data_IF_578395654684
#
_entry.id   IF_578395654684
#
_cell.length_a   1.000
_cell.length_b   1.000
_cell.length_c   1.000
_cell.angle_alpha   90.00
_cell.angle_beta   90.00
_cell.angle_gamma   90.00
#
_symmetry.space_group_name_H-M   'P 1'
#
loop_
_entity.id
_entity.type
_entity.pdbx_description
1 polymer ?
#
# COMPACT_ATOMS: atom_id res chain seq x y z
N UNK A 1 -82.13 -83.95 40.36
CA UNK A 1 -81.34 -84.00 41.92
C UNK A 1 -82.06 -84.73 42.51
N UNK A 2 -81.37 -86.04 43.27
CA UNK A 2 -82.30 -87.12 43.65
C UNK A 2 -82.10 -86.74 44.76
N UNK A 3 -83.46 -86.93 45.79
CA UNK A 3 -83.64 -86.57 46.81
C UNK A 3 -82.79 -87.22 48.13
N UNK A 4 -81.58 -86.58 49.18
CA UNK A 4 -81.34 -87.60 49.76
C UNK A 4 -82.57 -88.09 50.84
N UNK A 5 -82.34 -89.90 51.16
CA UNK A 5 -83.17 -90.24 51.97
C UNK A 5 -82.70 -90.41 53.56
N UNK A 6 -82.88 -89.74 54.29
CA UNK A 6 -82.37 -90.26 55.99
C UNK A 6 -83.13 -91.41 56.69
N UNK A 7 -81.99 -92.39 57.66
CA UNK A 7 -82.80 -93.18 57.74
C UNK A 7 -83.21 -92.55 59.73
N UNK A 8 -82.97 -91.54 59.88
CA UNK A 8 -83.45 -91.08 61.44
C UNK A 8 -83.87 -88.97 60.73
N UNK A 9 -84.37 -88.56 61.61
CA UNK A 9 -84.50 -86.94 61.73
C UNK A 9 -83.42 -86.63 62.30
N UNK A 10 -82.47 -87.30 63.04
CA UNK A 10 -81.30 -87.08 63.68
C UNK A 10 -80.02 -86.85 62.62
N UNK A 11 -80.17 -87.82 61.71
CA UNK A 11 -79.38 -88.29 60.77
C UNK A 11 -79.17 -87.03 59.48
N UNK A 12 -80.45 -86.79 59.38
CA UNK A 12 -80.99 -85.36 58.84
C UNK A 12 -80.46 -83.89 59.13
N UNK A 13 -80.85 -83.72 60.35
CA UNK A 13 -80.22 -82.52 61.09
C UNK A 13 -78.79 -82.79 61.31
N UNK A 14 -77.99 -83.68 61.20
CA UNK A 14 -76.31 -83.84 61.29
C UNK A 14 -75.92 -83.71 59.95
N UNK A 15 -76.59 -83.82 58.69
CA UNK A 15 -76.40 -83.66 57.66
C UNK A 15 -76.54 -82.20 57.27
N UNK A 16 -77.68 -81.50 57.58
CA UNK A 16 -77.83 -80.36 57.23
C UNK A 16 -77.06 -78.97 58.15
N UNK A 17 -76.60 -79.91 59.24
CA UNK A 17 -75.96 -79.02 60.06
C UNK A 17 -74.40 -79.00 59.35
N UNK A 18 -73.84 -80.06 59.41
CA UNK A 18 -72.49 -80.28 58.67
C UNK A 18 -72.93 -79.34 57.24
N UNK A 19 -73.95 -79.86 56.70
CA UNK A 19 -73.91 -78.56 55.63
C UNK A 19 -73.94 -76.93 55.50
N UNK A 20 -74.53 -76.74 56.30
CA UNK A 20 -74.31 -75.24 56.75
C UNK A 20 -73.43 -75.07 57.27
N UNK A 21 -72.12 -75.93 58.15
CA UNK A 21 -71.06 -75.58 58.28
C UNK A 21 -70.17 -75.35 57.40
N UNK A 22 -70.05 -76.30 55.78
CA UNK A 22 -69.18 -76.22 55.06
C UNK A 22 -69.76 -75.25 54.44
N UNK A 23 -70.80 -74.87 53.97
CA UNK A 23 -71.44 -73.29 53.42
C UNK A 23 -70.53 -72.06 54.07
N UNK A 24 -70.68 -72.30 55.24
CA UNK A 24 -69.79 -71.23 56.10
C UNK A 24 -68.50 -70.99 56.17
N UNK A 25 -67.68 -72.04 55.94
CA UNK A 25 -66.86 -72.83 55.42
C UNK A 25 -65.97 -71.65 54.52
N UNK A 26 -66.87 -72.41 53.36
CA UNK A 26 -66.92 -72.17 51.32
C UNK A 26 -67.13 -70.60 51.56
N UNK A 27 -67.83 -69.72 52.15
CA UNK A 27 -68.17 -68.71 51.99
C UNK A 27 -67.26 -67.58 53.18
N UNK A 28 -66.64 -67.68 54.26
CA UNK A 28 -65.21 -67.60 54.33
C UNK A 28 -64.03 -67.36 53.57
N UNK A 29 -64.02 -68.92 53.02
CA UNK A 29 -62.35 -69.59 52.16
C UNK A 29 -62.83 -68.11 50.96
N UNK A 30 -63.86 -67.77 50.58
CA UNK A 30 -64.53 -66.84 49.45
C UNK A 30 -64.26 -65.26 49.64
N UNK A 31 -64.70 -65.52 50.64
CA UNK A 31 -64.49 -63.82 50.98
C UNK A 31 -63.00 -63.61 51.35
N UNK A 32 -62.17 -64.46 52.01
CA UNK A 32 -60.56 -64.35 52.37
C UNK A 32 -59.52 -64.43 50.97
N UNK A 33 -60.52 -64.41 50.23
CA UNK A 33 -59.98 -64.70 48.74
C UNK A 33 -60.12 -63.84 48.09
N UNK A 34 -61.24 -63.20 48.04
CA UNK A 34 -61.61 -61.75 47.57
C UNK A 34 -60.51 -60.67 48.26
N UNK A 35 -60.52 -60.86 49.26
CA UNK A 35 -60.00 -59.60 50.14
C UNK A 35 -58.76 -59.65 49.81
N UNK A 36 -57.86 -60.59 49.64
CA UNK A 36 -56.54 -61.07 49.13
C UNK A 36 -56.39 -60.86 47.76
N UNK A 37 -57.09 -61.33 47.06
CA UNK A 37 -57.38 -60.53 45.39
C UNK A 37 -57.46 -59.22 45.08
N UNK A 38 -58.31 -58.46 46.19
CA UNK A 38 -58.20 -56.75 46.35
C UNK A 38 -56.78 -56.21 46.70
N UNK A 39 -56.33 -56.66 47.59
CA UNK A 39 -55.14 -56.12 48.50
C UNK A 39 -54.18 -55.88 47.08
N UNK A 40 -53.84 -57.48 46.00
CA UNK A 40 -52.92 -57.76 45.45
C UNK A 40 -52.98 -56.76 44.38
N UNK A 41 -54.49 -56.36 44.22
CA UNK A 41 -54.96 -55.63 42.90
C UNK A 41 -54.15 -54.49 43.20
N UNK A 42 -54.58 -54.12 44.18
CA UNK A 42 -54.44 -52.15 45.11
C UNK A 42 -52.37 -52.43 44.70
N UNK A 43 -51.66 -52.98 45.30
CA UNK A 43 -50.56 -52.95 45.46
C UNK A 43 -50.13 -52.44 44.10
N UNK A 44 -50.41 -54.10 42.99
CA UNK A 44 -49.92 -54.29 41.50
C UNK A 44 -49.95 -52.37 40.91
N UNK A 45 -51.42 -52.52 41.10
CA UNK A 45 -51.76 -50.55 41.18
C UNK A 45 -51.20 -49.34 41.07
N UNK A 46 -50.44 -49.60 42.52
CA UNK A 46 -49.55 -48.90 42.92
C UNK A 46 -48.32 -48.93 42.39
N UNK A 47 -48.10 -50.42 42.16
CA UNK A 47 -46.35 -50.76 41.95
C UNK A 47 -46.02 -50.17 40.18
N UNK A 48 -47.68 -50.15 39.10
CA UNK A 48 -47.61 -49.64 38.27
C UNK A 48 -47.80 -47.90 37.67
N UNK A 49 -48.36 -47.49 38.71
CA UNK A 49 -48.34 -45.85 39.33
C UNK A 49 -46.83 -45.50 39.70
N UNK A 50 -46.42 -46.07 40.19
CA UNK A 50 -44.98 -45.42 40.46
C UNK A 50 -44.13 -45.92 39.61
N UNK A 51 -43.72 -46.90 38.54
CA UNK A 51 -43.14 -47.03 37.39
C UNK A 51 -43.49 -45.88 36.14
N UNK A 52 -45.05 -46.09 36.19
CA UNK A 52 -45.35 -44.67 35.13
C UNK A 52 -45.07 -43.21 35.47
N UNK A 53 -44.91 -43.14 36.72
CA UNK A 53 -44.50 -42.07 37.41
C UNK A 53 -43.03 -41.57 36.96
N UNK A 54 -42.39 -42.56 37.22
CA UNK A 54 -40.68 -42.84 37.51
C UNK A 54 -40.62 -42.81 35.55
N UNK A 55 -40.87 -43.04 34.80
CA UNK A 55 -40.86 -43.14 33.28
C UNK A 55 -41.57 -41.81 32.97
N UNK A 56 -42.17 -41.13 32.97
CA UNK A 56 -42.40 -39.78 32.70
C UNK A 56 -41.24 -39.00 33.20
N UNK A 57 -41.35 -38.96 34.42
CA UNK A 57 -39.77 -38.24 34.88
C UNK A 57 -38.54 -38.22 34.07
N UNK A 58 -38.15 -39.46 33.61
CA UNK A 58 -37.34 -39.67 32.99
C UNK A 58 -37.18 -39.13 31.70
N UNK A 59 -38.57 -38.88 31.55
CA UNK A 59 -39.05 -38.58 29.75
C UNK A 59 -38.74 -37.39 29.99
N UNK A 60 -38.82 -36.63 31.09
CA UNK A 60 -39.19 -35.17 31.24
C UNK A 60 -37.73 -35.22 31.35
N UNK A 61 -36.73 -35.41 32.11
CA UNK A 61 -35.29 -34.96 32.09
C UNK A 61 -34.67 -35.15 30.92
N UNK A 62 -34.90 -36.20 30.58
CA UNK A 62 -34.11 -36.27 28.60
C UNK A 62 -34.61 -35.64 27.40
N UNK A 63 -35.80 -35.31 28.09
CA UNK A 63 -36.47 -34.00 26.73
C UNK A 63 -35.86 -32.83 27.54
N UNK A 64 -35.92 -32.15 27.78
CA UNK A 64 -35.36 -31.42 28.50
C UNK A 64 -33.80 -31.48 28.25
N UNK A 65 -32.55 -31.96 28.83
CA UNK A 65 -31.66 -32.23 28.34
C UNK A 65 -31.31 -32.31 26.71
N UNK A 66 -32.47 -32.91 26.02
CA UNK A 66 -32.18 -32.86 24.45
C UNK A 66 -32.51 -31.40 24.08
N UNK A 67 -33.47 -30.48 24.27
CA UNK A 67 -33.73 -29.23 24.08
C UNK A 67 -32.41 -28.29 24.73
N UNK A 68 -32.01 -28.30 25.63
CA UNK A 68 -30.41 -28.22 25.73
C UNK A 68 -29.50 -28.29 25.31
N UNK A 69 -29.29 -29.62 24.74
CA UNK A 69 -28.41 -30.05 24.15
C UNK A 69 -28.15 -29.62 22.08
N UNK A 70 -29.62 -29.47 21.41
CA UNK A 70 -29.73 -28.44 20.88
C UNK A 70 -29.60 -27.14 20.94
N UNK A 71 -30.00 -26.73 21.88
CA UNK A 71 -29.17 -24.85 21.69
C UNK A 71 -28.47 -24.68 21.82
N UNK A 72 -27.02 -25.66 22.70
CA UNK A 72 -25.73 -25.91 23.08
C UNK A 72 -24.99 -26.00 21.42
N UNK A 73 -25.77 -26.82 20.78
CA UNK A 73 -25.27 -27.01 19.19
C UNK A 73 -25.31 -25.79 18.46
N UNK A 74 -26.42 -25.20 18.58
CA UNK A 74 -26.94 -24.08 17.81
C UNK A 74 -26.15 -22.97 18.22
N UNK A 75 -25.83 -22.61 19.25
CA UNK A 75 -24.72 -21.56 19.98
C UNK A 75 -23.45 -22.37 19.31
N UNK A 76 -22.73 -23.12 19.45
CA UNK A 76 -21.45 -23.49 18.73
C UNK A 76 -21.48 -23.57 17.14
N UNK A 77 -22.37 -23.70 16.32
CA UNK A 77 -22.84 -23.05 15.31
C UNK A 77 -22.45 -21.83 14.91
N UNK A 78 -23.38 -21.19 15.54
CA UNK A 78 -22.85 -19.31 15.69
C UNK A 78 -21.86 -19.26 15.54
N UNK A 79 -21.10 -19.64 17.20
CA UNK A 79 -19.88 -19.56 16.78
C UNK A 79 -19.06 -19.83 16.24
N UNK A 80 -18.63 -20.95 15.73
CA UNK A 80 -18.04 -21.58 14.04
C UNK A 80 -18.30 -20.78 13.27
N UNK A 81 -19.69 -20.18 12.68
CA UNK A 81 -20.05 -19.27 10.99
C UNK A 81 -19.24 -17.74 11.68
N UNK A 82 -19.58 -17.87 13.10
CA UNK A 82 -18.98 -16.13 13.08
C UNK A 82 -17.62 -16.34 13.10
N UNK A 83 -16.68 -17.03 13.93
CA UNK A 83 -14.84 -16.95 13.65
C UNK A 83 -14.40 -17.09 12.48
N UNK A 84 -15.64 -18.47 11.43
CA UNK A 84 -15.06 -18.47 10.47
C UNK A 84 -15.22 -17.31 9.59
N UNK A 85 -15.90 -16.55 9.91
CA UNK A 85 -16.69 -15.24 8.20
C UNK A 85 -15.24 -14.23 8.66
N UNK A 86 -15.20 -14.24 9.95
CA UNK A 86 -13.93 -13.43 10.98
C UNK A 86 -12.37 -13.27 10.21
N UNK A 87 -12.52 -15.24 9.99
CA UNK A 87 -10.52 -14.95 9.64
C UNK A 87 -10.99 -14.96 8.14
N UNK A 88 -11.99 -15.19 7.31
CA UNK A 88 -11.72 -15.02 6.02
C UNK A 88 -11.77 -13.83 5.83
N UNK A 89 -12.71 -13.06 6.89
CA UNK A 89 -12.10 -11.41 6.32
C UNK A 89 -10.93 -10.61 6.73
N UNK A 90 -10.05 -11.02 7.81
CA UNK A 90 -9.02 -11.01 8.50
C UNK A 90 -7.99 -11.41 7.16
N UNK A 91 -8.37 -12.97 6.60
CA UNK A 91 -7.64 -13.85 5.31
C UNK A 91 -7.18 -12.57 4.03
N UNK A 92 -8.62 -12.09 3.85
CA UNK A 92 -9.05 -10.77 2.92
C UNK A 92 -8.28 -9.31 2.49
N UNK A 93 -7.88 -9.09 4.24
CA UNK A 93 -7.32 -7.66 4.35
C UNK A 93 -6.32 -8.12 4.28
N UNK A 94 -5.27 -8.91 4.73
CA UNK A 94 -4.19 -9.57 4.68
C UNK A 94 -3.68 -9.59 3.37
N UNK A 95 -4.32 -10.62 2.52
CA UNK A 95 -4.00 -10.78 1.29
C UNK A 95 -3.38 -9.26 0.22
N UNK A 96 -4.57 -8.68 0.56
CA UNK A 96 -4.89 -7.32 -0.15
C UNK A 96 -3.67 -6.51 0.25
N UNK A 97 -3.08 -6.18 1.82
CA UNK A 97 -2.58 -5.63 2.12
C UNK A 97 -0.82 -5.92 1.23
N UNK A 98 -0.95 -7.59 1.60
CA UNK A 98 0.36 -7.65 0.65
C UNK A 98 -0.13 -7.53 -0.78
N UNK A 99 -0.63 -7.69 -1.59
CA UNK A 99 -0.88 -7.36 -2.62
C UNK A 99 -0.61 -5.90 -3.09
N UNK A 100 -0.68 -4.57 -2.09
CA UNK A 100 -0.66 -3.68 -2.08
C UNK A 100 1.01 -3.44 -1.84
N UNK A 101 1.69 -4.30 -1.14
CA UNK A 101 3.01 -3.65 -0.83
C UNK A 101 3.75 -4.27 -1.78
N UNK A 102 3.17 -5.57 -2.59
CA UNK A 102 3.81 -5.77 -3.69
C UNK A 102 4.13 -4.70 -4.75
N UNK A 103 2.90 -4.20 -5.14
CA UNK A 103 2.57 -2.91 -6.30
C UNK A 103 3.37 -2.10 -5.98
N UNK A 104 3.53 -1.74 -4.99
CA UNK A 104 4.41 -0.21 -4.41
C UNK A 104 6.09 -0.67 -4.31
N UNK A 105 6.37 -2.27 -4.01
CA UNK A 105 7.84 -2.35 -4.16
C UNK A 105 8.17 -2.36 -5.12
N UNK A 106 7.16 -2.95 -6.50
CA UNK A 106 7.26 -2.76 -7.92
C UNK A 106 7.71 -1.20 -8.68
N UNK A 107 6.55 -0.66 -8.42
CA UNK A 107 6.58 0.80 -8.64
C UNK A 107 8.06 1.11 -8.34
N UNK A 108 8.55 1.31 -7.01
CA UNK A 108 9.62 1.72 -5.89
C UNK A 108 10.95 1.44 -7.10
N UNK A 109 11.09 0.19 -7.38
CA UNK A 109 12.00 -0.63 -8.41
C UNK A 109 12.33 -0.07 -9.47
N UNK A 110 10.66 0.15 -10.13
CA UNK A 110 11.15 0.88 -11.72
C UNK A 110 11.46 2.64 -11.11
N UNK A 111 10.76 2.84 -10.33
CA UNK A 111 11.69 4.76 -9.69
C UNK A 111 12.72 4.48 -9.91
N UNK A 112 13.56 3.68 -9.01
CA UNK A 112 14.82 3.67 -8.67
C UNK A 112 15.43 3.92 -10.41
N UNK A 113 15.12 2.87 -11.21
CA UNK A 113 15.24 2.52 -12.40
C UNK A 113 15.64 4.13 -13.42
N UNK A 114 14.25 4.33 -13.05
CA UNK A 114 14.27 5.56 -14.44
C UNK A 114 15.21 6.42 -13.33
N UNK A 115 15.33 6.67 -11.94
CA UNK A 115 16.26 7.79 -11.74
C UNK A 115 17.99 7.28 -11.95
N UNK A 116 17.85 5.94 -12.08
CA UNK A 116 19.16 5.90 -12.47
C UNK A 116 19.41 6.07 -14.20
N UNK A 117 18.27 5.58 -14.94
CA UNK A 117 18.71 6.45 -16.30
C UNK A 117 18.67 8.41 -16.52
N UNK A 118 18.15 8.62 -15.85
CA UNK A 118 18.13 10.18 -15.58
C UNK A 118 19.45 10.89 -15.42
N UNK A 119 20.04 10.27 -14.27
CA UNK A 119 21.27 10.22 -13.39
C UNK A 119 22.32 10.23 -14.31
N UNK A 120 22.51 9.26 -15.28
CA UNK A 120 23.20 8.38 -16.53
C UNK A 120 23.17 9.74 -17.53
N UNK A 121 21.92 9.72 -17.99
CA UNK A 121 21.72 11.25 -19.06
C UNK A 121 22.07 12.23 -18.63
N UNK A 122 21.84 12.72 -17.47
CA UNK A 122 22.64 14.46 -16.47
C UNK A 122 24.65 14.21 -16.81
N UNK A 123 24.76 13.46 -16.28
CA UNK A 123 26.19 12.88 -16.32
C UNK A 123 26.75 13.10 -17.71
N UNK A 124 26.09 12.35 -18.67
CA UNK A 124 26.37 12.80 -20.15
C UNK A 124 26.03 14.48 -20.66
N UNK A 125 25.15 14.73 -20.10
CA UNK A 125 25.17 16.30 -20.31
C UNK A 125 26.20 16.93 -19.73
N UNK A 126 26.42 16.78 -18.68
CA UNK A 126 27.93 17.54 -17.47
C UNK A 126 28.74 17.47 -18.45
N UNK A 127 29.12 16.05 -19.20
CA UNK A 127 30.83 15.56 -19.82
C UNK A 127 30.81 16.90 -21.00
N UNK A 128 29.18 16.65 -21.76
CA UNK A 128 29.23 17.62 -22.83
C UNK A 128 29.26 18.84 -22.52
N UNK A 129 28.70 19.09 -21.48
CA UNK A 129 28.70 20.99 -21.02
C UNK A 129 30.54 21.08 -20.62
N UNK A 130 31.35 20.41 -19.85
CA UNK A 130 32.08 20.54 -19.73
C UNK A 130 32.96 20.36 -20.91
N UNK A 131 33.46 20.19 -22.03
CA UNK A 131 33.70 19.53 -23.08
C UNK A 131 34.20 20.91 -24.05
N UNK A 132 32.47 21.61 -23.95
CA UNK A 132 32.30 22.69 -24.51
C UNK A 132 33.02 24.21 -23.79
N UNK A 133 32.97 23.79 -22.36
CA UNK A 133 33.40 25.48 -21.73
C UNK A 133 34.83 25.28 -21.99
N UNK A 134 35.59 23.93 -21.97
CA UNK A 134 37.11 23.68 -22.19
C UNK A 134 37.80 24.28 -23.85
N UNK A 135 36.75 23.62 -24.76
CA UNK A 135 36.64 24.21 -25.93
C UNK A 135 36.71 26.36 -26.56
N UNK A 136 35.46 26.32 -25.36
CA UNK A 136 35.61 27.96 -25.13
C UNK A 136 36.47 28.53 -24.56
N UNK A 137 36.87 28.10 -23.70
CA UNK A 137 38.77 28.85 -22.74
C UNK A 137 39.55 28.59 -23.51
N UNK A 138 39.69 27.45 -24.94
CA UNK A 138 40.82 27.33 -25.28
C UNK A 138 40.94 28.36 -26.40
N UNK A 139 39.37 28.28 -26.90
CA UNK A 139 38.95 29.91 -28.21
C UNK A 139 39.51 31.18 -27.46
N UNK A 140 39.21 31.49 -26.09
CA UNK A 140 39.25 32.57 -25.81
C UNK A 140 40.92 32.46 -25.34
N UNK A 141 41.46 31.93 -25.04
CA UNK A 141 43.35 31.63 -24.35
C UNK A 141 43.82 32.60 -26.13
N UNK A 142 43.64 31.57 -27.28
CA UNK A 142 44.01 31.68 -28.60
C UNK A 142 43.53 33.37 -28.83
N UNK A 143 42.38 34.26 -28.44
CA UNK A 143 42.09 35.28 -28.61
C UNK A 143 42.80 36.27 -27.60
N UNK A 144 43.30 36.10 -26.44
CA UNK A 144 44.16 36.19 -26.00
C UNK A 144 45.44 36.62 -26.35
N UNK A 145 46.02 35.69 -26.93
CA UNK A 145 47.38 35.21 -27.71
C UNK A 145 47.55 36.63 -28.55
N UNK A 146 46.36 36.25 -29.61
CA UNK A 146 46.44 36.66 -30.56
C UNK A 146 46.44 38.70 -30.59
N UNK A 147 45.57 39.28 -29.16
CA UNK A 147 45.77 40.61 -29.34
C UNK A 147 47.04 40.86 -28.32
N UNK A 148 47.54 40.24 -27.66
CA UNK A 148 49.07 40.53 -27.30
C UNK A 148 50.35 40.60 -28.65
N UNK A 149 49.97 39.68 -29.12
CA UNK A 149 50.82 39.70 -30.63
C UNK A 149 50.24 41.31 -31.39
N UNK A 150 49.39 41.37 -31.76
CA UNK A 150 48.57 42.37 -31.84
C UNK A 150 48.83 44.15 -31.27
N UNK A 151 49.12 44.09 -29.69
CA UNK A 151 49.15 45.08 -29.27
C UNK A 151 51.47 45.59 -29.10
N UNK A 152 52.02 44.06 -28.92
CA UNK A 152 53.18 44.52 -29.44
C UNK A 152 53.55 45.05 -31.03
N UNK A 153 52.72 44.34 -31.55
CA UNK A 153 53.30 45.09 -33.55
C UNK A 153 52.84 46.60 -33.42
N UNK A 154 51.28 46.99 -32.52
CA UNK A 154 50.88 48.68 -32.72
C UNK A 154 51.96 49.31 -31.45
N UNK A 155 52.85 48.89 -30.45
CA UNK A 155 53.89 49.03 -30.25
C UNK A 155 54.85 49.55 -30.84
N UNK A 156 55.68 48.09 -31.63
CA UNK A 156 56.90 48.52 -33.02
C UNK A 156 56.11 49.70 -33.43
N UNK A 157 55.28 49.95 -34.28
CA UNK A 157 54.85 50.49 -35.07
C UNK A 157 54.63 52.39 -34.70
N UNK A 158 54.58 52.36 -32.92
CA UNK A 158 54.55 53.64 -32.38
C UNK A 158 56.17 53.88 -32.70
N UNK A 159 56.79 52.89 -31.97
CA UNK A 159 58.59 53.60 -31.97
C UNK A 159 58.53 53.90 -33.21
N UNK A 160 58.36 53.40 -34.64
CA UNK A 160 58.69 53.53 -35.73
C UNK A 160 58.08 55.00 -36.29
N UNK A 161 57.36 55.67 -35.53
CA UNK A 161 56.82 56.77 -36.33
C UNK A 161 57.56 57.38 -35.33
N UNK A 162 57.93 57.57 -34.01
CA UNK A 162 58.79 58.76 -33.00
C UNK A 162 60.23 58.43 -33.99
N UNK A 163 60.20 57.10 -34.34
CA UNK A 163 61.76 57.45 -35.22
C UNK A 163 61.55 57.85 -36.32
N UNK A 164 60.72 57.85 -37.20
CA UNK A 164 60.60 58.43 -38.23
C UNK A 164 60.70 59.84 -38.26
N UNK A 165 59.82 60.28 -37.42
CA UNK A 165 59.63 61.80 -36.63
C UNK A 165 60.78 62.30 -36.57
N UNK A 166 62.00 61.55 -35.07
CA UNK A 166 62.97 62.10 -35.19
C UNK A 166 63.86 62.21 -36.11
N UNK A 167 64.41 61.38 -36.60
CA UNK A 167 64.56 61.46 -38.45
C UNK A 167 64.27 62.78 -39.73
N UNK A 168 63.26 62.69 -39.97
CA UNK A 168 62.09 64.24 -40.70
C UNK A 168 62.64 65.64 -39.44
N UNK A 169 63.07 65.27 -38.20
CA UNK A 169 63.33 66.60 -37.46
C UNK A 169 64.79 67.15 -37.60
N UNK A 170 65.50 66.04 -37.70
CA UNK A 170 67.43 65.57 -37.85
C UNK A 170 67.04 66.28 -39.64
N UNK A 171 66.59 66.04 -40.31
CA UNK A 171 66.42 66.22 -41.98
C UNK A 171 66.22 67.66 -41.91
N UNK A 172 65.23 68.24 -41.10
CA UNK A 172 65.43 69.33 -41.35
C UNK A 172 66.13 70.23 -40.98
N UNK A 173 66.82 69.92 -39.45
CA UNK A 173 67.81 70.48 -38.98
C UNK A 173 68.97 70.69 -40.07
N UNK A 174 69.53 69.47 -40.71
CA UNK A 174 70.59 69.46 -41.68
C UNK A 174 70.06 70.46 -43.11
N UNK A 175 68.60 70.42 -43.68
CA UNK A 175 68.54 71.24 -43.95
C UNK A 175 68.59 72.30 -43.93
N UNK A 176 68.27 72.98 -42.69
CA UNK A 176 68.63 74.45 -42.02
C UNK A 176 70.10 74.75 -42.11
N UNK A 177 70.87 74.10 -42.08
CA UNK A 177 72.24 74.23 -41.94
C UNK A 177 72.67 74.11 -43.67
N UNK A 178 72.46 73.54 -44.63
CA UNK A 178 72.74 73.90 -45.49
C UNK A 178 71.85 74.71 -46.06
N UNK A 179 71.28 75.58 -45.61
CA UNK A 179 70.53 76.59 -46.32
C UNK A 179 71.06 77.93 -45.94
N UNK A 180 71.84 77.42 -44.21
CA UNK A 180 72.56 78.83 -43.64
C UNK A 180 74.05 78.50 -44.67
N UNK A 181 74.48 77.18 -44.83
CA UNK A 181 76.01 77.33 -45.52
C UNK A 181 76.01 78.26 -47.18
N UNK A 182 74.58 77.49 -47.60
CA UNK A 182 74.52 78.07 -48.78
C UNK A 182 74.17 79.70 -49.09
N UNK A 183 73.62 80.43 -47.74
CA UNK A 183 73.38 81.28 -47.85
C UNK A 183 74.96 82.08 -47.34
N UNK A 184 75.87 81.65 -46.70
CA UNK A 184 77.51 82.40 -46.40
C UNK A 184 77.90 82.01 -48.02
N UNK A 185 77.89 81.22 -48.89
CA UNK A 185 78.60 80.96 -49.97
C UNK A 185 78.13 82.05 -50.67
N UNK A 186 76.91 82.75 -51.30
CA UNK A 186 76.08 83.51 -51.72
C UNK A 186 75.87 84.79 -51.06
N UNK A 187 76.97 85.56 -50.97
CA UNK A 187 76.76 86.36 -50.07
C UNK A 187 76.18 87.77 -50.28
N UNK A 188 74.62 87.76 -50.65
CA UNK A 188 73.85 89.01 -50.86
C UNK A 188 72.01 88.35 -50.55
N UNK A 189 71.38 89.17 -49.58
CA UNK A 189 69.79 89.26 -49.15
C UNK A 189 69.31 88.51 -48.43
N UNK A 190 68.70 88.87 -47.46
CA UNK A 190 68.08 89.06 -46.53
C UNK A 190 66.59 87.55 -46.24
N UNK A 191 66.28 87.81 -44.71
CA UNK A 191 65.36 86.49 -44.50
C UNK A 191 63.76 86.69 -45.38
N UNK A 192 63.10 85.47 -45.44
CA UNK A 192 61.87 85.81 -44.73
C UNK A 192 61.36 84.68 -44.40
N UNK A 193 60.28 84.80 -43.52
CA UNK A 193 59.19 84.24 -42.28
C UNK A 193 58.52 83.16 -43.24
N UNK A 194 57.72 82.72 -42.35
CA UNK A 194 57.13 80.99 -42.97
C UNK A 194 55.37 81.77 -43.62
N UNK A 195 54.94 81.04 -44.40
CA UNK A 195 53.78 80.90 -45.18
C UNK A 195 53.12 79.76 -45.23
N UNK A 196 52.04 79.54 -44.12
CA UNK A 196 50.80 79.05 -43.79
C UNK A 196 50.13 79.31 -45.10
N UNK A 197 49.62 78.25 -46.07
CA UNK A 197 48.07 77.81 -46.27
C UNK A 197 48.02 76.83 -47.34
N UNK A 198 46.53 76.59 -47.50
CA UNK A 198 46.27 74.83 -47.35
C UNK A 198 45.79 74.62 -49.02
N UNK A 199 45.80 74.00 -49.64
CA UNK A 199 45.42 72.58 -50.89
C UNK A 199 44.97 71.54 -50.55
N UNK A 200 42.95 71.59 -50.15
CA UNK A 200 42.31 70.16 -50.98
C UNK A 200 41.59 70.76 -51.73
N UNK A 201 40.70 70.43 -52.71
CA UNK A 201 41.25 68.79 -53.25
C UNK A 201 40.80 68.43 -54.99
N UNK A 202 40.66 67.47 -54.87
CA UNK A 202 39.82 67.10 -55.85
C UNK A 202 39.19 65.55 -55.76
N UNK A 203 37.55 65.82 -55.55
CA UNK A 203 36.82 64.71 -56.00
C UNK A 203 36.62 63.78 -57.31
N UNK A 204 36.50 62.84 -57.72
CA UNK A 204 35.95 61.93 -58.68
C UNK A 204 35.83 60.42 -58.71
N UNK A 205 34.79 60.03 -57.60
CA UNK A 205 33.86 59.00 -58.48
C UNK A 205 34.58 57.93 -59.57
N UNK A 206 34.70 56.59 -59.18
CA UNK A 206 33.05 56.38 -59.08
C UNK A 206 33.55 53.93 -58.58
N UNK A 207 32.61 53.58 -58.02
CA UNK A 207 32.21 51.71 -58.41
C UNK A 207 32.10 51.17 -57.71
N UNK A 208 31.29 50.59 -56.44
CA UNK A 208 30.80 49.62 -56.98
C UNK A 208 31.38 48.27 -56.83
N UNK A 209 31.54 47.21 -55.73
CA UNK A 209 31.22 45.99 -55.21
C UNK A 209 31.87 45.86 -54.03
N UNK A 210 31.32 45.00 -52.98
CA UNK A 210 31.99 44.20 -51.85
C UNK A 210 31.05 42.61 -52.46
N UNK A 211 31.56 41.72 -52.42
CA UNK A 211 31.44 40.06 -51.34
C UNK A 211 32.08 39.27 -52.55
N UNK A 212 32.20 38.07 -51.27
CA UNK A 212 32.04 37.64 -50.18
C UNK A 212 32.55 37.33 -49.29
N UNK A 213 32.56 37.39 -47.89
CA UNK A 213 32.75 36.43 -46.68
C UNK A 213 32.22 36.30 -45.89
N UNK A 214 31.58 35.02 -45.57
CA UNK A 214 30.67 34.07 -44.51
C UNK A 214 30.78 34.07 -43.32
N UNK A 215 29.81 35.03 -42.46
CA UNK A 215 30.01 35.25 -40.94
C UNK A 215 28.34 35.43 -40.85
N UNK A 216 27.90 34.21 -40.26
CA UNK A 216 26.86 34.22 -39.41
C UNK A 216 26.61 34.23 -38.22
N UNK A 217 26.59 36.28 -37.69
CA UNK A 217 26.03 36.24 -36.33
C UNK A 217 24.94 37.63 -36.21
N UNK A 218 24.28 37.59 -35.60
CA UNK A 218 23.80 38.60 -35.58
C UNK A 218 22.51 39.04 -36.41
N UNK A 219 21.13 37.99 -36.29
CA UNK A 219 19.52 38.69 -36.34
C UNK A 219 19.20 39.64 -35.24
N UNK A 220 18.87 40.78 -35.85
CA UNK A 220 18.10 41.48 -34.63
C UNK A 220 16.59 40.56 -34.30
N UNK A 221 16.96 40.79 -32.59
CA UNK A 221 15.72 39.52 -32.08
C UNK A 221 14.37 40.96 -32.75
N UNK A 222 13.74 40.18 -33.58
CA UNK A 222 12.19 40.80 -33.64
C UNK A 222 10.93 40.52 -32.45
N UNK A 223 10.95 41.45 -32.00
CA UNK A 223 10.00 42.05 -31.08
C UNK A 223 8.96 40.64 -30.99
N UNK A 224 8.21 40.77 -32.26
CA UNK A 224 7.43 39.48 -32.25
C UNK A 224 7.67 38.40 -31.92
N UNK A 225 9.06 37.63 -31.71
CA UNK A 225 9.15 36.53 -31.53
C UNK A 225 9.42 36.63 -29.96
N UNK A 226 9.57 37.33 -29.04
CA UNK A 226 9.61 37.74 -27.67
C UNK A 226 8.26 37.59 -27.38
N UNK A 227 7.32 38.71 -27.76
CA UNK A 227 5.95 38.45 -27.43
C UNK A 227 5.25 36.95 -27.71
N UNK A 228 5.86 36.28 -28.89
CA UNK A 228 5.13 34.89 -29.28
C UNK A 228 5.64 34.10 -28.44
N UNK A 229 6.93 33.66 -27.88
CA UNK A 229 7.48 33.09 -26.78
C UNK A 229 6.18 33.06 -25.32
N UNK A 230 6.31 34.56 -25.06
CA UNK A 230 5.45 34.71 -23.90
C UNK A 230 3.65 34.18 -24.11
N UNK A 231 3.23 34.28 -25.35
CA UNK A 231 2.16 33.95 -25.61
C UNK A 231 1.91 32.61 -25.50
N UNK A 232 2.93 32.00 -25.59
CA UNK A 232 3.11 30.26 -25.61
C UNK A 232 3.32 29.57 -24.51
N UNK A 233 4.21 30.61 -23.60
CA UNK A 233 4.13 30.20 -22.23
C UNK A 233 3.35 30.39 -21.00
N UNK A 234 2.40 31.83 -21.37
CA UNK A 234 1.34 31.52 -21.17
C UNK A 234 -0.38 31.38 -21.08
N UNK A 235 -0.03 30.05 -22.52
CA UNK A 235 -0.95 29.08 -23.12
C UNK A 235 -0.46 27.83 -22.61
N UNK A 236 0.59 27.41 -22.43
CA UNK A 236 1.25 26.28 -21.42
C UNK A 236 0.63 26.21 -20.14
N UNK A 237 0.81 27.44 -19.40
CA UNK A 237 0.44 27.95 -18.18
C UNK A 237 -1.29 27.87 -18.49
N UNK A 238 -1.89 28.30 -18.84
CA UNK A 238 -3.30 27.91 -18.91
C UNK A 238 -3.82 26.55 -18.80
N UNK A 239 -3.25 25.74 -19.65
CA UNK A 239 -3.64 24.61 -19.94
C UNK A 239 -3.14 23.36 -18.57
N UNK A 240 -1.65 23.51 -17.83
CA UNK A 240 -0.99 23.25 -16.68
C UNK A 240 -2.29 23.77 -15.51
N UNK A 241 -2.77 25.09 -15.84
CA UNK A 241 -4.24 25.09 -14.69
C UNK A 241 -5.18 24.25 -14.73
N UNK A 242 -5.74 24.35 -16.05
CA UNK A 242 -7.17 23.56 -16.42
C UNK A 242 -6.50 22.14 -15.90
N UNK A 243 -5.26 21.37 -16.12
CA UNK A 243 -5.11 19.75 -15.70
C UNK A 243 -4.96 19.99 -14.14
N UNK A 244 -4.54 21.07 -13.46
CA UNK A 244 -4.59 20.73 -12.31
C UNK A 244 -6.35 20.65 -11.75
N UNK A 245 -6.94 21.70 -12.27
CA UNK A 245 -8.53 21.84 -11.94
C UNK A 245 -8.83 20.19 -12.08
N UNK A 246 -8.81 20.24 -12.87
CA UNK A 246 -9.13 18.62 -13.25
C UNK A 246 -8.40 17.56 -12.41
N UNK A 247 -7.26 17.30 -12.12
CA UNK A 247 -7.19 16.65 -11.34
C UNK A 247 -7.42 16.87 -9.21
N UNK A 248 -7.68 17.95 -9.02
CA UNK A 248 -8.61 18.72 -8.22
C UNK A 248 -9.86 17.90 -7.87
N UNK A 249 -10.59 18.42 -9.32
CA UNK A 249 -11.76 17.64 -8.78
C UNK A 249 -12.11 16.13 -8.76
N UNK A 250 -11.30 15.12 -9.39
CA UNK A 250 -11.46 13.81 -8.92
C UNK A 250 -10.32 13.29 -7.71
N UNK A 251 -9.41 14.33 -6.60
CA UNK A 251 -8.94 14.18 -5.49
C UNK A 251 -9.64 14.44 -4.11
N UNK A 252 -10.55 15.99 -4.85
CA UNK A 252 -11.90 16.03 -3.79
C UNK A 252 -12.47 15.27 -2.99
N UNK A 253 -13.39 14.46 -3.64
CA UNK A 253 -14.12 13.59 -3.01
C UNK A 253 -13.46 12.31 -2.12
N UNK A 254 -12.05 12.18 -2.50
CA UNK A 254 -11.63 11.25 -1.81
C UNK A 254 -10.86 11.64 -0.37
N UNK A 255 -10.65 13.16 -0.14
CA UNK A 255 -10.38 13.44 0.79
C UNK A 255 -11.35 14.67 1.76
N UNK A 256 -12.92 14.12 1.35
CA UNK A 256 -13.40 14.52 2.51
C UNK A 256 -13.85 13.13 3.03
N UNK A 257 -14.24 13.56 4.26
CA UNK A 257 -14.43 12.54 5.71
C UNK A 257 -15.20 12.11 4.90
N UNK A 258 -15.84 11.07 4.96
CA UNK A 258 -17.28 10.36 5.06
C UNK A 258 -18.11 11.26 6.07
N UNK A 259 -19.68 11.54 5.06
CA UNK A 259 -20.46 11.73 6.26
C UNK A 259 -20.62 11.02 7.53
N UNK A 260 -20.62 11.21 8.52
CA UNK A 260 -20.95 10.70 10.14
C UNK A 260 -22.12 10.51 10.03
N UNK A 261 -22.56 9.12 9.90
CA UNK A 261 -23.71 8.96 10.29
C UNK A 261 -23.99 8.98 11.82
N UNK A 262 -24.09 10.02 12.52
CA UNK A 262 -24.83 10.04 13.42
C UNK A 262 -26.04 9.32 14.02
N UNK A 263 -25.70 7.98 14.58
CA UNK A 263 -26.31 7.01 15.56
C UNK A 263 -26.25 7.90 17.32
N UNK A 264 -27.01 8.83 17.67
CA UNK A 264 -27.16 8.94 18.30
C UNK A 264 -27.45 7.77 19.79
N UNK A 265 -27.21 7.12 20.55
CA UNK A 265 -27.09 6.26 21.21
C UNK A 265 -27.03 6.58 22.79
N UNK A 266 -27.82 6.82 23.49
CA UNK A 266 -27.47 7.67 25.15
C UNK A 266 -26.21 6.35 26.14
N UNK A 267 -25.89 7.20 26.61
CA UNK A 267 -24.94 6.84 27.42
C UNK A 267 -25.27 6.41 28.46
N UNK A 268 -25.43 5.03 28.57
CA UNK A 268 -25.02 4.29 30.11
C UNK A 268 -23.66 4.65 31.05
N UNK A 269 -23.67 4.90 31.90
CA UNK A 269 -22.96 4.99 32.84
C UNK A 269 -22.75 3.44 33.58
N UNK A 270 -21.26 2.83 33.60
CA UNK A 270 -21.25 2.30 34.25
C UNK A 270 -19.60 1.85 34.65
N UNK A 271 -18.59 2.24 35.42
CA UNK A 271 -17.18 1.96 35.86
C UNK A 271 -16.93 0.77 35.26
N UNK A 272 -15.25 1.04 35.48
CA UNK A 272 -14.71 -0.93 35.44
C UNK A 272 -13.74 -0.55 36.55
N UNK A 273 -13.35 -1.87 37.17
CA UNK A 273 -13.08 -2.33 38.51
C UNK A 273 -11.31 -2.15 38.29
N UNK A 274 -10.35 -2.17 39.02
CA UNK A 274 -9.12 -1.70 38.62
C UNK A 274 -8.07 -3.22 38.21
N UNK A 275 -7.28 -2.96 37.46
CA UNK A 275 -5.93 -4.19 37.25
C UNK A 275 -5.52 -4.63 37.85
N UNK A 276 -4.86 -6.04 37.94
CA UNK A 276 -3.79 -6.10 38.58
C UNK A 276 -2.50 -6.61 38.21
N UNK A 277 -1.28 -6.12 38.90
CA UNK A 277 0.15 -5.81 38.64
C UNK A 277 0.82 -6.50 37.68
N UNK A 278 1.39 -6.43 36.97
CA UNK A 278 2.52 -7.21 36.11
C UNK A 278 3.62 -7.22 37.00
N UNK A 279 4.18 -9.03 36.78
CA UNK A 279 5.81 -9.31 37.41
C UNK A 279 5.97 -9.09 35.84
N UNK A 280 7.39 -9.39 36.34
CA UNK A 280 8.36 -8.98 35.48
C UNK A 280 9.19 -10.39 34.74
N UNK A 281 9.34 -10.27 33.62
CA UNK A 281 10.08 -11.56 33.36
C UNK A 281 11.41 -11.05 32.73
N UNK A 282 12.42 -11.88 33.04
CA UNK A 282 13.88 -11.28 32.68
C UNK A 282 14.09 -11.31 31.10
N UNK A 283 14.97 -10.64 30.54
CA UNK A 283 15.64 -10.72 29.46
C UNK A 283 16.59 -12.13 29.06
N UNK A 284 16.03 -13.30 27.98
CA UNK A 284 16.83 -13.90 27.32
C UNK A 284 18.03 -13.31 26.36
N UNK A 285 19.35 -13.65 26.69
CA UNK A 285 20.60 -13.11 25.70
C UNK A 285 20.35 -13.69 24.42
N UNK A 286 20.64 -13.29 23.43
CA UNK A 286 21.38 -14.06 22.19
C UNK A 286 22.47 -14.69 22.22
N UNK A 287 22.35 -16.06 21.68
CA UNK A 287 23.42 -16.89 21.16
C UNK A 287 23.09 -17.62 19.82
N UNK A 288 24.65 -17.44 18.98
CA UNK A 288 24.65 -17.91 17.09
C UNK A 288 24.73 -19.49 17.54
N UNK A 289 24.14 -19.38 16.13
CA UNK A 289 24.58 -20.87 15.66
C UNK A 289 23.65 -22.22 16.29
N UNK A 290 23.02 -22.69 15.38
CA UNK A 290 22.40 -24.14 14.90
C UNK A 290 21.93 -24.18 13.74
N UNK A 291 22.64 -25.13 12.78
CA UNK A 291 22.03 -25.74 11.16
C UNK A 291 21.06 -26.63 11.81
N UNK A 292 19.59 -26.46 11.32
CA UNK A 292 18.40 -27.27 10.77
C UNK A 292 17.57 -27.97 9.53
N UNK A 293 18.35 -28.78 9.42
CA UNK A 293 17.51 -29.35 7.61
C UNK A 293 16.04 -28.84 7.78
N UNK A 294 16.15 -28.81 6.46
CA UNK A 294 14.26 -28.96 5.76
C UNK A 294 14.38 -30.45 6.30
N UNK A 295 12.54 -30.74 6.56
CA UNK A 295 11.72 -32.34 6.49
C UNK A 295 10.97 -32.25 5.57
N UNK A 296 11.10 -33.28 4.61
CA UNK A 296 10.39 -33.22 3.24
C UNK A 296 8.88 -33.57 3.42
N UNK A 297 7.95 -33.70 2.83
CA UNK A 297 6.83 -33.85 3.62
C UNK A 297 6.14 -34.79 2.53
N UNK A 298 6.03 -36.55 3.14
CA UNK A 298 5.60 -37.36 3.04
C UNK A 298 4.20 -37.56 2.52
N UNK A 299 3.66 -37.67 1.30
CA UNK A 299 2.09 -37.61 1.28
C UNK A 299 1.55 -38.50 2.06
N UNK A 300 0.29 -38.30 3.01
CA UNK A 300 0.04 -39.49 3.79
C UNK A 300 -1.59 -39.70 3.31
N UNK A 301 -2.04 -40.65 3.34
CA UNK A 301 -2.96 -41.62 2.89
C UNK A 301 -4.32 -41.15 3.23
N UNK A 302 -5.31 -41.20 2.14
CA UNK A 302 -6.62 -40.69 2.27
C UNK A 302 -7.50 -41.88 3.16
N UNK A 303 -7.99 -41.13 3.88
CA UNK A 303 -8.73 -41.91 5.25
C UNK A 303 -9.97 -42.38 4.27
N UNK A 304 -10.73 -43.67 4.18
CA UNK A 304 -11.30 -44.35 3.45
C UNK A 304 -12.47 -44.44 4.73
N UNK A 305 -13.52 -43.80 4.49
CA UNK A 305 -14.97 -44.20 5.30
C UNK A 305 -15.78 -45.29 5.19
N UNK A 306 -15.42 -46.45 6.12
CA UNK A 306 -16.24 -47.87 5.95
C UNK A 306 -17.39 -47.69 6.47
N UNK A 307 -18.87 -47.81 5.36
CA UNK A 307 -19.91 -47.76 6.07
C UNK A 307 -20.01 -49.37 6.99
N UNK A 308 -20.23 -48.98 8.32
CA UNK A 308 -20.46 -50.21 9.10
C UNK A 308 -21.69 -50.98 8.92
N UNK A 309 -22.42 -51.35 8.05
CA UNK A 309 -23.32 -52.12 7.73
C UNK A 309 -23.62 -53.28 8.98
N UNK A 310 -24.53 -53.25 9.82
CA UNK A 310 -24.57 -54.44 10.89
C UNK A 310 -25.60 -55.33 10.94
N UNK A 311 -25.52 -56.83 10.33
CA UNK A 311 -26.87 -57.46 10.18
C UNK A 311 -27.55 -57.95 11.11
N UNK A 312 -28.92 -57.53 11.12
CA UNK A 312 -29.71 -58.41 12.65
C UNK A 312 -29.84 -59.77 12.72
N UNK A 313 -29.14 -59.87 13.99
CA UNK A 313 -29.20 -61.13 14.43
C UNK A 313 -30.79 -61.86 14.80
N UNK A 314 -31.07 -63.28 14.24
CA UNK A 314 -32.17 -63.66 14.55
C UNK A 314 -32.48 -64.14 16.29
N UNK A 315 -33.84 -63.79 17.31
CA UNK A 315 -33.67 -64.38 18.41
C UNK A 315 -34.02 -65.96 18.25
N UNK A 316 -33.49 -66.73 18.88
CA UNK A 316 -33.67 -68.35 18.70
C UNK A 316 -35.12 -68.78 20.02
N UNK A 317 -35.88 -69.05 19.25
CA UNK A 317 -36.76 -70.13 20.09
C UNK A 317 -36.43 -70.86 21.41
N UNK A 318 -36.11 -70.69 22.38
CA UNK A 318 -36.41 -72.13 23.16
C UNK A 318 -37.56 -72.27 23.67
N UNK A 319 -37.89 -73.93 23.73
CA UNK A 319 -39.27 -74.41 24.49
C UNK A 319 -40.34 -73.48 25.11
#
# INVERSE_FOLDING_TARGET
MAGKTFSSTKEELEHYKALNAALEETLHETQSALEEFQITSRELEEDLERELEQSEKKYKELKLKNESLKCEVDDWKQKYYQTKTDAVMAQTQLQNELESLKSLQEQSAIKTRELEIDFDDLERTERAAKSSLIDLENKYNKAIERNVILENELEGKSALIVQVQRLKDELKDVSIELAILKNKQDGDLGPPTPSSEPVSPPEKKETYNPLPTTNTVGKPMDQNSTVRMVQEMVGRVKSIEARLVSCRSLVTPLLAPPPSYSTTMPLATNSPPPSPKIRDMPSYRTTKGSVYRRPSIQKSKAFSMSLNNNPLRPMSKVQ
#
